data_IF_056892140645
#
_entry.id   IF_056892140645
#
_cell.length_a   1.000
_cell.length_b   1.000
_cell.length_c   1.000
_cell.angle_alpha   90.00
_cell.angle_beta   90.00
_cell.angle_gamma   90.00
#
_symmetry.space_group_name_H-M   'P 1'
#
loop_
_entity.id
_entity.type
_entity.pdbx_description
1 polymer ?
#
# COMPACT_ATOMS: atom_id res chain seq x y z
N UNK A 1 9.47 -19.25 18.37
CA UNK A 1 10.54 -17.62 18.90
C UNK A 1 10.32 -16.30 17.72
N UNK A 2 10.33 -17.24 16.21
CA UNK A 2 10.08 -15.74 15.10
C UNK A 2 9.00 -15.58 15.30
N UNK A 3 7.73 -16.07 15.64
CA UNK A 3 6.64 -15.73 15.22
C UNK A 3 6.10 -14.19 16.26
N UNK A 4 6.93 -13.82 17.19
CA UNK A 4 7.05 -12.50 17.72
C UNK A 4 7.64 -11.11 17.51
N UNK A 5 8.64 -11.69 16.32
CA UNK A 5 8.85 -10.22 15.90
C UNK A 5 8.68 -10.16 14.74
N UNK A 6 7.62 -11.38 14.44
CA UNK A 6 6.67 -10.92 13.00
C UNK A 6 5.42 -10.45 13.41
N UNK A 7 4.91 -10.85 14.78
CA UNK A 7 3.70 -9.91 14.85
C UNK A 7 4.06 -8.51 16.05
N UNK A 8 5.17 -8.17 16.46
CA UNK A 8 5.68 -6.92 16.82
C UNK A 8 5.71 -5.98 15.16
N UNK A 9 5.81 -6.79 14.21
CA UNK A 9 5.61 -5.61 13.07
C UNK A 9 4.53 -5.74 12.44
N UNK A 10 3.79 -7.07 12.29
CA UNK A 10 3.03 -6.72 11.50
C UNK A 10 2.00 -6.28 12.14
N UNK A 11 1.23 -6.49 13.45
CA UNK A 11 0.32 -5.65 14.34
C UNK A 11 0.33 -3.91 13.94
N UNK A 12 1.46 -3.35 14.42
CA UNK A 12 1.27 -2.06 14.05
C UNK A 12 1.14 -1.59 12.79
N UNK A 13 2.18 -2.12 11.67
CA UNK A 13 1.97 -1.89 10.54
C UNK A 13 0.47 -2.08 10.12
N UNK A 14 -0.41 -3.03 10.25
CA UNK A 14 -1.51 -3.42 9.45
C UNK A 14 -2.31 -2.42 10.54
N UNK A 15 -2.36 -1.77 11.66
CA UNK A 15 -3.38 -0.90 11.98
C UNK A 15 -2.90 0.47 11.04
N UNK A 16 -1.67 0.54 11.04
CA UNK A 16 -1.50 1.74 10.50
C UNK A 16 -2.12 2.31 8.56
N UNK A 17 -1.51 0.85 7.62
CA UNK A 17 -2.42 0.66 6.81
C UNK A 17 -4.23 0.94 6.86
N UNK A 18 -4.82 0.17 7.67
CA UNK A 18 -6.03 0.40 8.00
C UNK A 18 -6.96 1.57 8.64
N UNK A 19 -5.45 2.10 9.31
CA UNK A 19 -5.99 3.64 9.59
C UNK A 19 -5.87 4.76 8.49
N UNK A 20 -4.83 4.47 7.55
CA UNK A 20 -4.50 5.11 6.52
C UNK A 20 -5.98 4.99 5.66
N UNK A 21 -6.68 3.89 5.26
CA UNK A 21 -7.81 3.59 4.76
C UNK A 21 -8.88 4.46 5.50
N UNK A 22 -9.26 4.16 6.61
CA UNK A 22 -9.81 5.49 7.57
C UNK A 22 -10.15 6.44 6.95
N UNK A 23 -9.39 6.95 6.79
CA UNK A 23 -8.38 8.35 6.46
C UNK A 23 -9.32 8.89 4.79
N UNK A 24 -9.68 7.80 4.07
CA UNK A 24 -10.11 7.65 2.50
C UNK A 24 -11.83 7.82 2.71
N UNK A 25 -12.10 7.32 3.92
CA UNK A 25 -13.32 7.83 3.67
C UNK A 25 -13.61 8.85 4.81
N UNK A 26 -12.99 9.35 5.86
CA UNK A 26 -13.71 10.85 6.24
C UNK A 26 -13.06 11.73 5.43
N UNK A 27 -11.81 12.02 4.88
CA UNK A 27 -11.53 12.82 3.82
C UNK A 27 -11.42 12.58 2.69
N UNK A 28 -12.63 12.00 1.84
CA UNK A 28 -12.00 11.41 0.33
C UNK A 28 -11.55 12.69 -0.51
N UNK A 29 -11.83 14.34 -0.15
CA UNK A 29 -11.64 15.21 -1.53
C UNK A 29 -9.88 15.61 -1.17
N UNK A 30 -9.57 15.06 0.06
CA UNK A 30 -8.08 15.12 0.12
C UNK A 30 -7.43 14.50 -0.70
N UNK A 31 -7.44 13.11 -1.14
CA UNK A 31 -6.99 12.64 -1.62
C UNK A 31 -7.04 12.49 -3.67
N UNK A 32 -8.58 12.85 -3.70
CA UNK A 32 -9.12 12.60 -4.80
C UNK A 32 -8.25 13.45 -6.18
N UNK A 33 -7.28 15.05 -5.65
CA UNK A 33 -6.79 15.36 -6.99
C UNK A 33 -5.76 14.46 -7.25
N UNK A 34 -5.00 13.89 -6.70
CA UNK A 34 -4.01 12.40 -6.91
C UNK A 34 -4.07 11.40 -7.57
N UNK A 35 -5.20 11.05 -8.13
CA UNK A 35 -6.05 10.57 -8.65
C UNK A 35 -5.84 10.45 -10.33
N UNK A 36 -5.47 9.42 -11.11
CA UNK A 36 -5.12 9.80 -12.78
C UNK A 36 -6.41 10.01 -13.38
N UNK A 37 -6.36 11.35 -13.68
CA UNK A 37 -7.70 11.48 -14.74
C UNK A 37 -8.48 10.69 -15.60
N UNK A 38 -7.62 9.76 -16.30
CA UNK A 38 -7.75 8.61 -16.94
C UNK A 38 -8.36 7.52 -16.09
N UNK A 39 -8.48 7.16 -14.92
CA UNK A 39 -9.33 6.33 -13.96
C UNK A 39 -11.05 6.55 -14.01
N UNK A 40 -11.13 7.56 -14.65
CA UNK A 40 -12.22 8.73 -14.26
C UNK A 40 -13.19 9.05 -12.82
N UNK A 41 -13.88 8.28 -12.18
CA UNK A 41 -14.32 8.79 -11.37
C UNK A 41 -13.68 8.85 -9.99
N UNK A 42 -13.03 10.19 -9.37
CA UNK A 42 -11.73 10.10 -8.46
C UNK A 42 -12.04 9.85 -7.15
N UNK A 43 -13.22 9.99 -6.60
CA UNK A 43 -13.90 9.47 -5.42
C UNK A 43 -14.10 8.06 -5.54
N UNK A 44 -14.52 6.79 -6.47
CA UNK A 44 -14.88 5.72 -6.13
C UNK A 44 -13.35 4.93 -6.27
N UNK A 45 -12.54 5.41 -6.95
CA UNK A 45 -11.30 4.75 -6.68
C UNK A 45 -10.54 4.97 -5.25
N UNK A 46 -10.90 6.20 -4.52
CA UNK A 46 -10.54 6.28 -3.38
C UNK A 46 -11.12 5.72 -1.98
N UNK A 47 -12.28 5.86 -2.65
CA UNK A 47 -13.17 4.93 -1.35
C UNK A 47 -12.53 3.18 -1.59
N UNK A 48 -12.69 3.23 -2.70
CA UNK A 48 -12.35 1.64 -3.17
C UNK A 48 -11.12 1.03 -2.23
N UNK A 49 -9.71 2.17 -2.74
CA UNK A 49 -8.56 1.67 -2.17
C UNK A 49 -8.59 2.27 -0.98
N UNK A 50 -9.07 3.01 -0.53
CA UNK A 50 -9.51 2.71 1.49
C UNK A 50 -10.19 1.69 1.92
N UNK A 51 -11.07 1.07 1.30
CA UNK A 51 -11.85 -0.36 1.80
C UNK A 51 -10.68 -1.34 1.55
N UNK A 52 -9.88 -1.60 0.35
CA UNK A 52 -8.74 -2.43 0.62
C UNK A 52 -7.47 -2.27 1.49
N UNK A 53 -7.51 -0.93 2.05
CA UNK A 53 -6.31 -0.67 2.62
C UNK A 53 -6.98 -1.00 4.24
N UNK A 54 -7.87 -0.90 4.54
CA UNK A 54 -8.73 -1.55 5.99
C UNK A 54 -8.58 -3.05 5.69
N UNK A 55 -9.11 -3.63 4.95
CA UNK A 55 -9.08 -4.98 5.22
C UNK A 55 -8.02 -5.73 4.76
N UNK A 56 -7.11 -5.56 3.89
CA UNK A 56 -5.74 -5.99 3.71
C UNK A 56 -4.84 -5.73 5.03
N UNK A 57 -4.97 -4.51 5.63
CA UNK A 57 -4.21 -3.55 6.78
C UNK A 57 -4.59 -4.62 8.30
N UNK A 58 -6.05 -4.97 8.41
CA UNK A 58 -6.82 -6.02 9.68
C UNK A 58 -5.98 -7.72 9.17
N UNK A 59 -5.74 -7.71 8.24
CA UNK A 59 -5.47 -9.24 7.58
C UNK A 59 -4.19 -8.95 7.89
N UNK A 60 -2.89 -8.35 7.87
CA UNK A 60 -2.02 -8.47 8.27
C UNK A 60 -2.23 -8.33 9.59
N UNK A 61 -2.69 -7.81 10.66
CA UNK A 61 -2.31 -8.14 11.64
C UNK A 61 -3.07 -9.33 12.62
N UNK A 62 -3.52 -9.86 11.72
CA UNK A 62 -4.16 -10.81 12.17
C UNK A 62 -3.14 -12.19 11.87
N UNK A 63 -2.93 -12.99 12.30
CA UNK A 63 -2.03 -14.01 12.24
C UNK A 63 -2.61 -15.31 11.01
N UNK A 64 -3.51 -15.46 10.81
CA UNK A 64 -4.29 -16.63 9.94
C UNK A 64 -4.21 -15.96 8.52
N UNK A 65 -4.22 -14.20 7.94
CA UNK A 65 -4.55 -14.30 7.16
C UNK A 65 -3.11 -12.88 6.77
N UNK A 66 -2.16 -13.15 7.60
CA UNK A 66 -1.31 -12.09 7.37
C UNK A 66 -0.39 -12.27 5.85
N UNK A 67 -0.33 -14.08 5.47
CA UNK A 67 0.60 -13.59 4.24
C UNK A 67 -0.09 -13.45 2.79
N UNK A 68 -1.17 -13.67 3.00
CA UNK A 68 -2.26 -13.17 1.54
C UNK A 68 -2.49 -12.09 1.53
N UNK A 69 -3.08 -11.12 3.18
CA UNK A 69 -3.04 -9.55 3.16
C UNK A 69 -1.38 -8.98 2.66
N UNK A 70 -0.29 -9.39 3.31
CA UNK A 70 0.65 -8.92 2.52
C UNK A 70 1.00 -8.80 1.51
N UNK A 71 1.01 -9.86 0.53
CA UNK A 71 0.54 -9.85 -0.88
C UNK A 71 -0.15 -8.43 -1.49
N UNK A 72 -1.50 -9.02 -1.04
CA UNK A 72 -2.33 -7.55 -1.54
C UNK A 72 -1.87 -6.66 -1.10
N UNK A 73 -1.33 -6.44 -0.08
CA UNK A 73 -0.95 -4.93 0.43
C UNK A 73 0.39 -4.49 -1.08
N UNK A 74 1.60 -5.50 -0.99
CA UNK A 74 2.10 -4.99 -2.13
C UNK A 74 1.84 -4.61 -2.87
N UNK A 75 0.82 -5.55 -4.01
CA UNK A 75 0.10 -4.91 -5.22
C UNK A 75 -0.38 -4.36 -5.26
N UNK A 76 -1.30 -3.71 -4.11
CA UNK A 76 -2.18 -2.22 -3.69
C UNK A 76 -0.91 -1.43 -3.88
N UNK A 77 0.23 -1.52 -2.90
CA UNK A 77 1.29 -0.32 -2.89
C UNK A 77 1.96 0.27 -4.40
N UNK A 78 2.20 -0.93 -5.28
CA UNK A 78 2.72 -0.72 -6.36
C UNK A 78 1.23 0.04 -7.69
N UNK A 79 0.27 -0.43 -7.09
CA UNK A 79 -0.68 0.34 -7.85
C UNK A 79 -0.66 1.94 -7.35
N UNK A 80 -1.00 1.78 -5.91
CA UNK A 80 -0.98 3.63 -4.90
C UNK A 80 -0.07 4.37 -5.94
N UNK A 81 1.15 4.01 -6.04
CA UNK A 81 2.53 4.41 -6.40
C UNK A 81 2.29 5.43 -7.92
N UNK A 82 1.12 4.51 -8.35
CA UNK A 82 0.95 5.83 -9.77
C UNK A 82 0.27 6.81 -9.04
N UNK A 83 -0.52 6.96 -8.65
CA UNK A 83 -0.83 8.27 -7.63
C UNK A 83 0.02 9.11 -7.20
N UNK A 84 1.32 8.72 -6.17
CA UNK A 84 2.02 9.53 -5.98
C UNK A 84 3.37 9.92 -7.71
N UNK A 85 3.08 9.23 -8.19
CA UNK A 85 3.90 9.49 -9.71
C UNK A 85 3.13 10.90 -10.39
N UNK A 86 1.36 10.47 -10.49
CA UNK A 86 1.16 11.64 -10.78
C UNK A 86 1.17 12.85 -10.52
N UNK A 87 1.05 12.90 -8.69
CA UNK A 87 0.92 13.85 -8.10
C UNK A 87 2.37 14.74 -8.28
N UNK A 88 3.28 13.74 -8.58
CA UNK A 88 4.72 14.59 -8.76
C UNK A 88 5.07 15.31 -9.82
N UNK A 89 5.05 14.35 -11.16
CA UNK A 89 4.86 14.45 -12.44
C UNK A 89 3.77 16.20 -13.07
N UNK A 90 2.58 15.69 -12.47
CA UNK A 90 1.82 16.83 -12.95
C UNK A 90 1.94 18.00 -12.12
N UNK A 91 2.48 18.49 -10.48
CA UNK A 91 2.91 18.88 -9.44
C UNK A 91 1.47 19.59 -8.82
N UNK A 92 0.83 18.28 -8.38
CA UNK A 92 -0.85 18.37 -7.50
C UNK A 92 -0.72 18.99 -6.73
N UNK A 93 -1.68 20.08 -6.09
CA UNK A 93 -1.35 20.79 -5.29
C UNK A 93 -2.08 19.72 -4.00
N UNK A 94 -1.56 19.44 -2.76
CA UNK A 94 -2.80 18.90 -1.75
C UNK A 94 -2.99 20.11 -0.77
N UNK A 95 -4.16 19.88 -0.37
CA UNK A 95 -5.02 21.04 0.60
C UNK A 95 -4.49 22.20 -0.05
N UNK A 96 -4.29 22.49 -1.40
CA UNK A 96 -3.53 23.72 -2.01
C UNK A 96 -2.36 24.32 -2.00
N UNK A 97 -1.48 22.67 -1.58
CA UNK A 97 0.38 23.23 -1.02
C UNK A 97 0.71 22.62 -2.45
N UNK A 98 1.24 22.63 -3.25
CA UNK A 98 2.69 21.57 -3.32
C UNK A 98 3.81 21.49 -2.88
N UNK A 99 4.74 20.33 -3.59
CA UNK A 99 5.46 19.52 -2.50
C UNK A 99 6.98 19.78 -3.55
N UNK A 100 8.04 20.14 -3.12
CA UNK A 100 9.03 20.32 -4.03
C UNK A 100 9.92 18.54 -4.42
N UNK A 101 10.39 18.59 -4.78
CA UNK A 101 10.90 17.18 -5.62
C UNK A 101 11.61 16.64 -4.52
N UNK A 102 12.46 16.93 -3.03
CA UNK A 102 13.00 16.30 -2.36
C UNK A 102 11.62 14.88 -1.28
N UNK A 103 10.08 16.01 -1.33
CA UNK A 103 9.37 15.16 -0.54
C UNK A 103 8.75 14.17 -1.48
N UNK A 104 8.45 14.46 -2.56
CA UNK A 104 8.44 13.16 -3.35
C UNK A 104 8.88 12.19 -3.49
N UNK A 105 10.33 12.52 -3.70
CA UNK A 105 11.35 11.67 -3.73
C UNK A 105 11.30 10.57 -1.72
N UNK A 106 10.96 11.32 -0.95
CA UNK A 106 10.67 10.76 0.27
C UNK A 106 9.82 9.60 0.20
N UNK A 107 8.56 10.42 -0.17
CA UNK A 107 7.38 9.38 -0.17
C UNK A 107 7.62 8.36 -0.77
N UNK A 108 8.29 8.70 -1.76
CA UNK A 108 9.25 7.40 -2.92
C UNK A 108 9.42 5.99 -1.98
N UNK A 109 10.81 6.52 -1.45
CA UNK A 109 11.43 6.06 -0.35
C UNK A 109 10.64 5.15 0.79
N UNK A 110 9.95 5.92 1.15
CA UNK A 110 8.26 5.71 2.04
C UNK A 110 7.90 4.24 2.08
N UNK A 111 7.54 4.59 0.54
CA UNK A 111 6.61 3.74 -0.18
C UNK A 111 7.36 2.41 -0.35
N UNK A 112 8.70 2.61 -1.06
CA UNK A 112 9.65 1.09 -0.91
C UNK A 112 9.83 0.56 0.03
N UNK A 113 10.01 0.97 1.10
CA UNK A 113 10.16 0.44 2.85
C UNK A 113 8.79 -0.25 2.71
N UNK A 114 7.74 0.39 2.58
CA UNK A 114 6.50 -0.34 3.14
C UNK A 114 6.36 -1.49 2.32
N UNK A 115 6.74 -1.28 0.77
CA UNK A 115 6.81 -3.05 0.23
C UNK A 115 7.52 -3.57 0.28
N UNK A 116 8.81 -3.49 1.02
CA UNK A 116 10.07 -4.56 1.55
C UNK A 116 9.36 -5.30 3.10
N UNK A 117 8.38 -4.19 3.83
CA UNK A 117 7.83 -4.70 4.90
C UNK A 117 6.93 -5.83 4.63
N UNK A 118 6.18 -5.50 3.41
CA UNK A 118 4.91 -6.45 2.81
C UNK A 118 5.43 -7.93 2.92
N UNK A 119 6.52 -7.49 1.89
CA UNK A 119 6.91 -8.87 1.33
C UNK A 119 7.79 -9.63 2.07
N UNK A 120 8.11 -8.95 3.56
CA UNK A 120 8.71 -9.84 4.64
C UNK A 120 7.82 -10.46 5.41
N UNK A 121 6.65 -9.73 5.45
CA UNK A 121 5.44 -10.38 6.13
C UNK A 121 4.68 -11.43 5.44
N UNK A 122 4.85 -11.37 4.18
CA UNK A 122 4.30 -12.20 2.83
C UNK A 122 4.73 -13.77 3.13
N UNK A 123 6.30 -13.49 3.93
CA UNK A 123 7.31 -14.67 3.66
C UNK A 123 7.85 -14.68 2.12
N UNK A 124 9.36 -14.45 2.52
CA UNK A 124 10.57 -14.28 1.27
C UNK A 124 10.42 -15.43 0.25
N UNK A 125 10.26 -17.07 1.29
CA UNK A 125 10.47 -17.92 1.31
C UNK A 125 9.39 -18.44 0.59
N UNK A 126 7.75 -18.03 0.37
CA UNK A 126 6.82 -18.40 -0.33
C UNK A 126 6.81 -17.91 -1.94
N UNK A 127 7.15 -16.47 -1.93
CA UNK A 127 7.72 -16.14 -3.15
C UNK A 127 8.74 -16.65 -4.19
N UNK A 128 9.48 -17.37 -3.27
CA UNK A 128 10.53 -18.43 -4.47
C UNK A 128 9.68 -19.52 -4.80
N UNK A 129 9.12 -19.74 -3.24
CA UNK A 129 8.42 -21.45 -4.04
C UNK A 129 7.28 -20.93 -5.01
N UNK A 130 6.48 -19.52 -5.47
CA UNK A 130 5.56 -19.04 -6.36
C UNK A 130 6.52 -19.48 -7.75
N UNK A 131 8.01 -18.50 -7.83
CA UNK A 131 8.92 -18.38 -8.61
C UNK A 131 9.23 -20.18 -9.12
N UNK A 132 9.49 -21.18 -8.31
CA UNK A 132 9.87 -22.43 -8.80
C UNK A 132 8.70 -23.51 -9.21
N UNK A 133 7.77 -23.12 -8.88
CA UNK A 133 6.18 -23.34 -9.37
C UNK A 133 6.27 -23.04 -10.67
N UNK A 134 6.21 -22.13 -10.98
CA UNK A 134 6.38 -21.34 -12.43
C UNK A 134 7.33 -21.83 -13.07
N UNK A 135 8.65 -21.91 -12.87
CA UNK A 135 9.59 -22.48 -13.32
C UNK A 135 9.54 -23.64 -13.94
N UNK A 136 8.97 -24.93 -12.87
CA UNK A 136 8.88 -26.16 -13.05
C UNK A 136 7.59 -26.39 -14.44
N UNK A 137 6.68 -25.81 -14.65
CA UNK A 137 5.69 -25.73 -15.44
C UNK A 137 6.00 -24.88 -16.96
N UNK A 138 6.82 -23.98 -17.14
CA UNK A 138 7.39 -23.88 -18.18
C UNK A 138 8.37 -24.55 -19.05
#
# INVERSE_FOLDING_TARGET
>A
MEGWLENLVAVPYGIWIAWVGVQHFRDPAWFEPIVPGILGNARFWVLASGAFEILLGLGVALPWFRREAAFGITLMLLVLYWANLNMWINDIPLSGKTYESHWHALRGVGQVALILISLWLGGWESSQRMVEWFRARG
#
